data_IF_934813190515
#
_entry.id   IF_934813190515
#
_cell.length_a   1.000
_cell.length_b   1.000
_cell.length_c   1.000
_cell.angle_alpha   90.00
_cell.angle_beta   90.00
_cell.angle_gamma   90.00
#
_symmetry.space_group_name_H-M   'P 1'
#
loop_
_entity.id
_entity.type
_entity.pdbx_description
1 polymer ?
#
# COMPACT_ATOMS: atom_id res chain seq x y z
N UNK A 1 0.82 -41.55 -36.72
CA UNK A 1 0.48 -39.93 -36.76
C UNK A 1 0.15 -39.78 -34.99
N UNK A 2 -0.55 -40.88 -34.48
CA UNK A 2 -1.28 -40.59 -32.91
C UNK A 2 0.20 -40.42 -31.91
N UNK A 3 1.34 -40.77 -32.09
CA UNK A 3 2.58 -40.81 -31.43
C UNK A 3 3.80 -40.17 -31.55
N UNK A 4 3.58 -39.03 -32.37
CA UNK A 4 3.94 -38.01 -32.54
C UNK A 4 3.05 -36.48 -31.84
N UNK A 5 1.45 -36.44 -32.33
CA UNK A 5 1.05 -35.80 -31.28
C UNK A 5 0.88 -36.31 -29.94
N UNK A 6 1.04 -37.10 -29.29
CA UNK A 6 1.04 -37.10 -27.95
C UNK A 6 2.47 -36.87 -27.41
N UNK A 7 3.73 -37.01 -28.32
CA UNK A 7 5.01 -36.21 -27.59
C UNK A 7 4.50 -35.15 -27.99
N UNK A 8 4.13 -34.24 -28.80
CA UNK A 8 3.55 -32.80 -29.04
C UNK A 8 3.05 -31.90 -27.71
N UNK A 9 2.02 -32.70 -27.48
CA UNK A 9 1.31 -32.29 -26.25
C UNK A 9 1.80 -32.23 -24.84
N UNK A 10 2.84 -33.26 -25.36
CA UNK A 10 3.67 -32.82 -23.78
C UNK A 10 4.73 -32.08 -23.68
N UNK A 11 4.70 -31.47 -24.82
CA UNK A 11 6.20 -30.64 -24.86
C UNK A 11 5.25 -28.95 -24.45
N UNK A 12 4.47 -28.95 -24.63
CA UNK A 12 2.78 -27.60 -24.29
C UNK A 12 2.60 -27.52 -23.15
N UNK A 13 2.66 -28.55 -22.57
CA UNK A 13 1.83 -28.61 -20.89
C UNK A 13 3.27 -28.68 -20.23
N UNK A 14 4.42 -28.54 -20.61
CA UNK A 14 6.26 -28.80 -19.94
C UNK A 14 6.12 -27.17 -19.97
N UNK A 15 5.84 -26.27 -20.68
CA UNK A 15 5.83 -24.53 -20.30
C UNK A 15 4.62 -24.01 -19.93
N UNK A 16 4.40 -24.46 -19.48
CA UNK A 16 2.63 -23.99 -18.56
C UNK A 16 2.92 -24.20 -16.67
N UNK A 17 4.84 -23.72 -16.43
CA UNK A 17 5.57 -23.44 -15.39
C UNK A 17 5.69 -22.20 -15.44
N UNK A 18 5.65 -20.95 -14.86
CA UNK A 18 6.28 -20.06 -14.19
C UNK A 18 6.55 -18.48 -15.27
N UNK A 19 5.22 -17.81 -15.16
CA UNK A 19 4.78 -16.71 -14.76
C UNK A 19 5.05 -16.73 -13.31
N UNK A 20 6.03 -16.78 -12.85
CA UNK A 20 6.67 -16.14 -11.66
C UNK A 20 7.15 -15.12 -11.64
N UNK A 21 7.17 -14.46 -11.20
CA UNK A 21 7.46 -12.47 -10.93
C UNK A 21 6.66 -11.79 -12.36
N UNK A 22 5.19 -12.09 -11.98
CA UNK A 22 4.52 -10.38 -11.89
C UNK A 22 5.18 -9.90 -10.50
N UNK A 23 5.81 -9.25 -10.68
CA UNK A 23 7.18 -8.47 -9.69
C UNK A 23 5.76 -8.38 -8.73
N UNK A 24 6.25 -8.68 -7.33
CA UNK A 24 5.02 -7.75 -6.15
C UNK A 24 5.04 -6.00 -6.26
N UNK A 25 3.87 -5.49 -7.31
CA UNK A 25 4.11 -4.26 -7.11
C UNK A 25 4.45 -3.60 -6.13
N UNK A 26 5.43 -3.48 -6.22
CA UNK A 26 5.59 -2.03 -4.79
C UNK A 26 4.29 -1.28 -4.36
N UNK A 27 3.61 -1.22 -4.28
CA UNK A 27 2.08 -0.62 -4.20
C UNK A 27 2.72 0.78 -3.81
N UNK A 28 3.16 1.74 -4.87
CA UNK A 28 3.27 2.88 -4.09
C UNK A 28 2.30 3.60 -3.23
N UNK A 29 2.70 3.91 -2.18
CA UNK A 29 2.18 5.18 -0.85
C UNK A 29 1.25 5.76 -1.98
N UNK A 30 -0.13 5.72 -1.46
CA UNK A 30 -0.88 6.33 -2.27
C UNK A 30 -1.02 7.72 -1.79
N UNK A 31 -1.09 8.44 -2.60
CA UNK A 31 -1.37 10.14 -2.64
C UNK A 31 -2.62 10.52 -2.12
N UNK A 32 -3.08 10.93 -1.08
CA UNK A 32 -4.60 11.60 -0.58
C UNK A 32 -4.57 12.33 0.32
N UNK A 33 -5.35 13.49 -0.06
CA UNK A 33 -5.31 14.72 0.68
C UNK A 33 -4.25 15.74 0.90
N UNK A 34 -3.83 16.28 2.10
CA UNK A 34 -2.77 16.84 2.41
C UNK A 34 -1.46 16.25 2.35
N UNK A 35 -1.90 15.01 3.58
CA UNK A 35 -0.65 14.20 4.55
C UNK A 35 0.10 12.77 3.69
N UNK A 36 -1.57 12.31 3.06
CA UNK A 36 -0.89 10.96 2.79
C UNK A 36 -0.04 11.07 1.52
N UNK A 37 1.21 10.79 1.88
CA UNK A 37 2.02 10.69 0.26
C UNK A 37 3.74 10.90 0.13
N UNK A 38 4.72 10.25 0.26
CA UNK A 38 5.50 10.75 0.52
C UNK A 38 6.00 12.17 -0.19
N UNK A 39 6.49 13.12 0.77
CA UNK A 39 6.97 14.49 0.31
C UNK A 39 5.72 14.94 0.53
N UNK A 40 4.44 15.27 1.28
CA UNK A 40 3.39 15.40 1.77
C UNK A 40 3.61 15.70 3.09
N UNK A 41 2.84 16.76 3.54
CA UNK A 41 2.49 17.85 2.92
C UNK A 41 3.87 18.42 2.49
N UNK A 42 3.98 19.37 1.60
CA UNK A 42 5.35 20.07 1.05
C UNK A 42 6.13 20.50 2.08
N UNK A 43 7.29 20.79 1.91
CA UNK A 43 8.46 20.95 3.59
C UNK A 43 7.98 22.48 3.59
N UNK A 44 7.65 23.08 4.76
CA UNK A 44 7.77 24.39 5.27
C UNK A 44 6.30 25.10 5.46
N UNK A 45 5.24 23.88 4.80
CA UNK A 45 3.77 23.75 5.05
C UNK A 45 3.03 23.29 5.89
N UNK A 46 2.02 23.78 6.49
CA UNK A 46 1.12 22.97 7.54
C UNK A 46 -0.19 22.96 7.14
N UNK A 47 -1.18 22.49 6.30
CA UNK A 47 -2.21 22.63 5.48
C UNK A 47 -3.64 21.91 6.78
N UNK A 48 -4.66 22.28 6.76
CA UNK A 48 -5.78 21.66 7.63
C UNK A 48 -5.76 20.48 6.57
N UNK A 49 -5.88 19.14 7.24
CA UNK A 49 -6.16 17.50 6.92
C UNK A 49 -7.64 18.03 6.45
N UNK A 50 -7.84 17.27 5.05
CA UNK A 50 -9.16 17.36 4.32
C UNK A 50 -10.14 16.72 5.12
N UNK A 51 -9.90 15.71 5.32
CA UNK A 51 -10.91 14.51 6.48
C UNK A 51 -9.93 13.59 7.66
N UNK A 52 -11.17 12.75 7.89
CA UNK A 52 -10.12 12.13 9.30
C UNK A 52 -9.39 11.32 8.90
N UNK A 53 -9.01 10.75 7.78
CA UNK A 53 -7.88 10.24 6.71
C UNK A 53 -6.65 10.78 6.51
N UNK A 54 -7.11 11.42 6.30
CA UNK A 54 -5.92 12.80 6.33
C UNK A 54 -5.23 13.27 7.40
N UNK A 55 -6.11 12.89 8.08
CA UNK A 55 -5.78 13.26 9.48
C UNK A 55 -4.94 12.35 10.48
N UNK A 56 -4.92 10.94 10.07
CA UNK A 56 -4.30 10.18 10.32
C UNK A 56 -3.06 9.77 10.13
N UNK A 57 -2.80 10.16 8.53
CA UNK A 57 -1.83 10.82 7.98
C UNK A 57 -0.71 11.56 8.74
N UNK A 58 -1.48 12.82 8.79
CA UNK A 58 -0.88 14.30 9.40
C UNK A 58 -0.02 13.72 11.13
N UNK A 59 -0.69 12.34 11.49
CA UNK A 59 -0.40 12.15 12.88
C UNK A 59 0.57 11.03 12.80
N UNK A 60 0.74 10.38 11.69
CA UNK A 60 1.84 9.58 11.23
C UNK A 60 3.12 10.03 10.81
N UNK A 61 2.94 11.35 9.86
CA UNK A 61 4.30 12.37 10.12
C UNK A 61 4.96 13.25 11.01
N UNK A 62 4.10 13.45 12.29
CA UNK A 62 4.53 13.73 12.91
C UNK A 62 4.94 12.57 13.88
N UNK A 63 4.52 11.87 13.82
CA UNK A 63 5.21 9.98 14.81
C UNK A 63 6.80 10.09 13.79
N UNK A 64 7.28 9.73 12.59
CA UNK A 64 8.53 10.09 12.15
C UNK A 64 9.21 11.36 11.94
N UNK A 65 8.55 12.02 12.39
CA UNK A 65 9.85 13.67 12.90
C UNK A 65 9.99 13.28 14.15
N UNK A 66 9.74 12.27 14.77
CA UNK A 66 9.91 12.37 16.19
C UNK A 66 10.66 10.41 16.84
N UNK A 67 10.91 9.54 15.63
CA UNK A 67 11.24 8.40 16.09
C UNK A 67 12.12 7.93 14.55
N UNK A 68 11.67 8.85 13.35
CA UNK A 68 12.47 8.84 11.99
C UNK A 68 11.18 7.57 11.19
N UNK A 69 12.21 7.59 9.81
CA UNK A 69 11.14 6.71 8.94
C UNK A 69 11.51 5.89 9.45
N UNK A 70 10.39 4.40 8.87
CA UNK A 70 10.31 3.04 8.92
C UNK A 70 10.30 2.75 9.73
N UNK A 71 10.10 3.22 11.06
CA UNK A 71 9.60 3.00 12.47
C UNK A 71 8.07 2.25 12.40
N UNK A 72 8.45 0.95 13.09
CA UNK A 72 7.38 -0.12 13.44
C UNK A 72 6.28 0.75 14.20
N UNK A 73 6.43 1.30 15.13
CA UNK A 73 5.69 2.14 15.76
C UNK A 73 4.47 3.01 15.38
N UNK A 74 5.20 4.14 14.76
CA UNK A 74 4.18 4.83 14.09
C UNK A 74 3.83 4.18 12.60
N UNK A 75 4.24 2.95 12.08
CA UNK A 75 3.33 2.26 11.01
C UNK A 75 2.41 1.42 11.83
N UNK A 76 2.38 0.92 12.85
CA UNK A 76 1.21 0.20 13.88
C UNK A 76 0.77 0.95 14.10
N UNK A 77 0.44 2.53 14.15
CA UNK A 77 -0.51 3.35 15.04
C UNK A 77 -1.19 4.05 13.79
N UNK A 78 -0.53 4.40 12.72
CA UNK A 78 -1.33 4.79 11.15
C UNK A 78 -2.44 3.51 11.09
N UNK A 79 -2.22 2.35 10.89
CA UNK A 79 -3.02 1.35 10.89
C UNK A 79 -4.09 1.15 11.63
N UNK A 80 -3.76 1.46 12.88
CA UNK A 80 -4.90 1.08 14.16
C UNK A 80 -5.44 2.84 14.82
N UNK A 81 -5.53 3.47 13.88
CA UNK A 81 -5.93 5.16 13.57
C UNK A 81 -6.83 4.78 12.58
N UNK A 82 -6.49 4.23 11.74
CA UNK A 82 -7.30 4.15 10.02
C UNK A 82 -8.53 3.01 10.43
N UNK A 83 -8.04 1.64 11.50
CA UNK A 83 -9.36 1.01 10.82
C UNK A 83 -10.46 1.21 12.44
N UNK A 84 -10.78 2.93 12.67
CA UNK A 84 -11.56 3.20 13.78
C UNK A 84 -12.93 4.61 12.65
N UNK A 85 -11.48 4.68 12.14
CA UNK A 85 -12.38 6.01 10.77
C UNK A 85 -13.35 4.82 9.98
N UNK A 86 -14.46 5.84 9.90
CA UNK A 86 -16.18 5.61 8.87
C UNK A 86 -15.91 6.61 8.74
N UNK A 87 -15.02 6.06 6.66
CA UNK A 87 -15.25 6.93 5.46
C UNK A 87 -16.52 7.71 5.34
N UNK A 88 -16.87 8.71 4.88
CA UNK A 88 -18.01 8.62 4.58
C UNK A 88 -18.17 9.02 2.88
N UNK A 89 -16.91 9.34 2.21
CA UNK A 89 -16.72 8.95 0.75
C UNK A 89 -16.37 7.91 -0.03
N UNK A 90 -16.61 7.29 -1.32
CA UNK A 90 -16.06 6.36 -2.23
C UNK A 90 -13.95 6.26 -2.10
N UNK A 91 -13.69 7.96 -2.27
CA UNK A 91 -12.69 7.94 -1.83
C UNK A 91 -11.93 8.21 -0.85
N UNK A 92 -12.37 8.14 0.31
CA UNK A 92 -11.79 8.23 1.63
C UNK A 92 -11.39 6.50 2.11
N UNK A 93 -12.78 6.26 1.74
CA UNK A 93 -12.59 4.44 2.06
C UNK A 93 -12.14 3.68 0.85
N UNK A 94 -11.71 4.19 -0.58
CA UNK A 94 -10.05 3.76 -1.44
C UNK A 94 -8.69 3.94 -0.78
N UNK A 95 -8.95 5.09 -0.51
CA UNK A 95 -7.62 5.66 0.22
C UNK A 95 -7.01 5.42 1.81
N UNK A 96 -7.95 4.90 2.59
CA UNK A 96 -7.79 4.55 3.93
C UNK A 96 -7.36 2.75 3.88
N UNK A 97 -8.26 2.18 2.89
CA UNK A 97 -7.98 0.48 2.21
C UNK A 97 -6.65 0.48 1.87
N UNK A 98 -6.17 1.62 0.67
CA UNK A 98 -4.44 1.63 0.48
C UNK A 98 -3.90 1.53 1.04
N UNK A 99 -3.72 2.39 2.28
CA UNK A 99 -2.85 2.70 3.22
C UNK A 99 -2.71 1.50 4.19
N UNK A 100 -3.86 1.28 4.82
CA UNK A 100 -3.56 -0.29 5.71
C UNK A 100 -3.48 -1.15 4.70
N UNK A 101 -3.37 -1.17 3.54
CA UNK A 101 -3.04 -2.33 2.90
C UNK A 101 -1.49 -2.34 2.63
N UNK A 102 -1.20 -0.79 2.38
CA UNK A 102 0.61 -0.58 2.61
C UNK A 102 0.88 -1.11 3.84
N UNK A 103 0.87 -0.60 4.23
CA UNK A 103 1.68 -0.67 5.86
C UNK A 103 1.51 -2.08 6.49
N UNK A 104 0.33 -2.94 6.56
CA UNK A 104 0.50 -4.00 6.74
C UNK A 104 1.08 -5.07 5.86
N UNK A 105 1.44 -4.77 4.27
CA UNK A 105 2.79 -5.52 3.75
C UNK A 105 3.97 -5.06 3.98
N UNK A 106 4.15 -3.58 4.64
CA UNK A 106 5.52 -3.27 5.02
C UNK A 106 5.85 -3.95 6.19
N UNK A 107 5.23 -4.15 7.52
CA UNK A 107 5.11 -5.14 8.72
C UNK A 107 5.61 -6.44 8.60
N UNK A 108 5.38 -7.39 7.25
CA UNK A 108 4.81 -8.38 7.27
C UNK A 108 6.95 -9.00 7.04
N UNK A 109 7.73 -8.04 6.73
CA UNK A 109 9.18 -8.04 6.23
C UNK A 109 9.68 -7.87 7.61
#
# INVERSE_FOLDING_TARGET
MKKYYLLLVTILIANCSQIKNVDQADLAFPVYGNYCGPKYPPEGTNPVPVDLVDTACKNHDKCYERHGYFDKICDGNIIKELKVIKPSTPEEKLARKLIISYFERTQKL
#
